data_IF_837221387226
#
_entry.id   IF_837221387226
#
_cell.length_a   1.000
_cell.length_b   1.000
_cell.length_c   1.000
_cell.angle_alpha   90.00
_cell.angle_beta   90.00
_cell.angle_gamma   90.00
#
_symmetry.space_group_name_H-M   'P 1'
#
loop_
_entity.id
_entity.type
_entity.pdbx_description
1 polymer ?
#
# COMPACT_ATOMS: atom_id res chain seq x y z
N UNK A 1 -3.46 95.61 -32.86
CA UNK A 1 -3.24 93.78 -33.27
C UNK A 1 -3.26 92.99 -33.98
N UNK A 2 -3.26 92.77 -35.23
CA UNK A 2 -3.77 92.28 -36.49
C UNK A 2 -4.74 91.05 -35.97
N UNK A 3 -5.69 90.29 -36.28
CA UNK A 3 -6.45 89.37 -35.75
C UNK A 3 -5.60 88.20 -36.10
N UNK A 4 -4.70 88.11 -37.66
CA UNK A 4 -3.57 86.75 -37.89
C UNK A 4 -2.62 86.46 -36.77
N UNK A 5 -2.01 88.07 -35.83
CA UNK A 5 -1.37 87.63 -34.76
C UNK A 5 -2.22 86.82 -34.28
N UNK A 6 -3.10 87.18 -33.35
CA UNK A 6 -4.20 86.60 -32.00
C UNK A 6 -4.39 85.32 -32.20
N UNK A 7 -4.55 84.79 -33.79
CA UNK A 7 -4.80 83.42 -33.95
C UNK A 7 -3.40 82.61 -33.91
N UNK A 8 -2.47 82.64 -34.37
CA UNK A 8 -1.08 82.26 -34.64
C UNK A 8 -0.75 82.16 -32.67
N UNK A 9 -1.21 82.89 -32.00
CA UNK A 9 -1.07 83.23 -30.58
C UNK A 9 -1.58 82.03 -29.66
N UNK A 10 -3.36 81.72 -30.05
CA UNK A 10 -4.17 81.06 -29.69
C UNK A 10 -3.63 79.48 -30.50
N UNK A 11 -2.93 79.21 -31.36
CA UNK A 11 -2.53 77.69 -31.80
C UNK A 11 -1.19 77.70 -31.28
N UNK A 12 -0.32 78.24 -31.16
CA UNK A 12 0.64 78.31 -30.68
C UNK A 12 0.59 77.77 -28.94
N UNK A 13 -0.41 78.30 -28.63
CA UNK A 13 -0.70 78.10 -26.99
C UNK A 13 -1.28 76.34 -26.86
N UNK A 14 -2.42 76.27 -27.84
CA UNK A 14 -2.98 74.92 -27.98
C UNK A 14 -1.78 74.06 -28.27
N UNK A 15 -1.25 74.17 -28.91
CA UNK A 15 0.19 73.19 -29.39
C UNK A 15 1.15 72.57 -28.36
N UNK A 16 1.81 74.32 -27.20
CA UNK A 16 2.05 73.80 -26.50
C UNK A 16 1.38 73.00 -25.36
N UNK A 17 -0.27 73.57 -24.69
CA UNK A 17 -1.32 72.42 -23.95
C UNK A 17 -0.53 70.73 -24.38
N UNK A 18 -0.90 70.50 -25.68
CA UNK A 18 -1.07 69.10 -26.32
C UNK A 18 0.42 68.81 -26.50
N UNK A 19 0.99 69.44 -26.58
CA UNK A 19 2.91 68.36 -26.27
C UNK A 19 2.59 68.47 -24.81
N UNK A 20 2.40 69.43 -23.76
CA UNK A 20 2.51 69.16 -22.63
C UNK A 20 1.83 67.57 -21.98
N UNK A 21 0.64 68.02 -22.63
CA UNK A 21 -0.36 66.18 -22.61
C UNK A 21 0.42 64.69 -23.10
N UNK A 22 1.03 65.52 -24.09
CA UNK A 22 1.81 64.03 -24.88
C UNK A 22 2.57 63.45 -23.78
N UNK A 23 3.59 64.44 -22.85
CA UNK A 23 5.01 64.32 -22.53
C UNK A 23 4.49 63.76 -21.45
N UNK A 24 3.32 63.93 -20.72
CA UNK A 24 2.59 63.49 -19.46
C UNK A 24 2.53 62.08 -19.80
N UNK A 25 2.02 62.01 -20.93
CA UNK A 25 1.25 60.40 -20.93
C UNK A 25 2.68 59.91 -21.40
N UNK A 26 3.46 60.54 -22.25
CA UNK A 26 4.56 59.77 -22.47
C UNK A 26 5.56 58.84 -21.20
N UNK A 27 5.89 60.02 -20.15
CA UNK A 27 6.33 59.75 -18.99
C UNK A 27 5.13 58.65 -18.42
N UNK A 28 4.14 58.63 -17.65
CA UNK A 28 3.09 57.58 -17.49
C UNK A 28 3.43 56.07 -17.90
N UNK A 29 3.56 56.27 -19.42
CA UNK A 29 3.64 54.80 -20.82
C UNK A 29 5.04 54.50 -19.87
N UNK A 30 6.35 55.31 -20.07
CA UNK A 30 7.60 54.40 -19.55
C UNK A 30 7.45 53.71 -18.13
N UNK A 31 6.98 54.57 -16.97
CA UNK A 31 6.67 53.95 -15.78
C UNK A 31 6.21 52.74 -15.76
N UNK A 32 4.69 52.84 -16.45
CA UNK A 32 4.03 51.13 -16.77
C UNK A 32 5.02 50.04 -17.75
N UNK A 33 5.56 50.62 -18.69
CA UNK A 33 6.56 49.79 -19.32
C UNK A 33 7.57 48.96 -18.04
N UNK A 34 8.22 49.76 -17.72
CA UNK A 34 9.26 49.97 -15.98
C UNK A 34 8.32 48.68 -15.79
N UNK A 35 7.48 48.69 -14.74
CA UNK A 35 6.84 47.77 -13.87
C UNK A 35 6.38 46.19 -14.49
N UNK A 36 5.87 46.40 -15.88
CA UNK A 36 5.57 45.23 -16.74
C UNK A 36 7.12 44.54 -17.19
N UNK A 37 8.03 45.10 -17.10
CA UNK A 37 9.36 44.36 -17.36
C UNK A 37 9.58 43.92 -15.72
N UNK A 38 9.21 44.27 -14.53
CA UNK A 38 9.67 43.82 -13.32
C UNK A 38 8.86 42.76 -13.37
N UNK A 39 7.31 42.96 -13.22
CA UNK A 39 6.32 41.61 -13.70
C UNK A 39 6.97 40.31 -14.24
N UNK A 40 7.12 40.84 -15.22
CA UNK A 40 7.84 39.37 -16.39
C UNK A 40 8.80 38.78 -15.51
N UNK A 41 9.99 39.98 -15.31
CA UNK A 41 11.18 39.22 -14.60
C UNK A 41 10.92 37.94 -13.12
N UNK A 42 9.77 38.90 -12.69
CA UNK A 42 9.00 38.08 -11.52
C UNK A 42 8.33 36.55 -11.72
N UNK A 43 8.17 36.65 -13.18
CA UNK A 43 7.06 35.26 -13.55
C UNK A 43 8.02 34.35 -13.92
N UNK A 44 8.97 35.01 -14.65
CA UNK A 44 10.43 34.44 -15.02
C UNK A 44 10.76 33.01 -13.50
N UNK A 45 11.19 34.11 -13.06
CA UNK A 45 11.62 33.62 -11.63
C UNK A 45 10.56 31.90 -10.62
N UNK A 46 9.51 32.81 -11.10
CA UNK A 46 8.34 31.66 -10.57
C UNK A 46 8.34 30.53 -11.31
N UNK A 47 8.40 30.67 -12.50
CA UNK A 47 8.14 29.62 -13.38
C UNK A 47 9.59 28.36 -13.36
N UNK A 48 10.76 29.46 -13.35
CA UNK A 48 12.10 28.63 -13.17
C UNK A 48 11.52 28.07 -11.51
N UNK A 49 11.28 28.40 -10.82
CA UNK A 49 11.27 27.73 -8.83
C UNK A 49 10.29 26.81 -9.43
N UNK A 50 8.83 26.53 -9.77
CA UNK A 50 8.15 25.68 -10.12
C UNK A 50 8.50 24.53 -11.15
N UNK A 51 9.20 25.08 -12.16
CA UNK A 51 9.98 23.51 -13.33
C UNK A 51 11.14 22.96 -11.98
N UNK A 52 11.89 23.32 -10.97
CA UNK A 52 12.61 22.94 -10.49
C UNK A 52 11.93 22.03 -9.59
N UNK A 53 10.93 22.47 -8.71
CA UNK A 53 10.39 21.67 -7.56
C UNK A 53 9.13 20.46 -8.07
N UNK A 54 8.94 20.37 -9.24
CA UNK A 54 8.84 19.57 -9.96
C UNK A 54 9.42 18.47 -10.67
N UNK A 55 10.77 18.57 -10.19
CA UNK A 55 12.06 17.81 -10.62
C UNK A 55 12.30 17.15 -9.30
N UNK A 56 12.59 18.13 -8.43
CA UNK A 56 12.60 17.76 -6.99
C UNK A 56 11.61 16.33 -6.78
N UNK A 57 10.32 16.78 -6.98
CA UNK A 57 9.08 15.25 -6.56
C UNK A 57 8.76 14.53 -7.69
N UNK A 58 9.48 14.79 -8.65
CA UNK A 58 9.50 13.68 -9.74
C UNK A 58 10.57 12.49 -8.88
N UNK A 59 11.63 12.92 -8.63
CA UNK A 59 12.99 12.25 -7.85
C UNK A 59 12.47 11.59 -6.72
N UNK A 60 11.34 11.87 -5.77
CA UNK A 60 10.97 11.76 -4.48
C UNK A 60 9.87 10.63 -4.61
N UNK A 61 9.45 11.28 -5.99
CA UNK A 61 8.02 10.06 -6.28
C UNK A 61 8.47 8.25 -6.61
N UNK A 62 9.97 8.49 -7.00
CA UNK A 62 10.69 7.22 -7.91
C UNK A 62 11.36 7.04 -6.80
N UNK A 63 12.06 7.62 -6.49
CA UNK A 63 12.97 7.19 -4.72
C UNK A 63 11.67 6.49 -3.87
N UNK A 64 10.41 7.02 -3.50
CA UNK A 64 9.48 6.43 -2.60
C UNK A 64 8.75 4.95 -3.02
N UNK A 65 8.36 5.18 -4.53
CA UNK A 65 8.17 3.85 -5.54
C UNK A 65 8.99 2.82 -5.17
N UNK A 66 10.44 2.77 -5.40
CA UNK A 66 11.88 1.99 -5.10
C UNK A 66 12.14 1.18 -3.75
N UNK A 67 11.50 2.49 -2.86
CA UNK A 67 11.21 1.94 -1.33
C UNK A 67 10.17 1.23 -1.01
N UNK A 68 8.93 1.32 -1.75
CA UNK A 68 7.70 0.46 -1.52
C UNK A 68 7.85 -1.08 -2.29
N UNK A 69 8.54 -0.47 -3.35
CA UNK A 69 8.98 -2.00 -4.14
C UNK A 69 9.52 -3.16 -3.01
N UNK A 70 10.66 -2.97 -2.57
CA UNK A 70 11.67 -3.06 -1.76
C UNK A 70 11.27 -3.49 0.00
N UNK A 71 9.83 -2.54 0.06
CA UNK A 71 9.02 -3.18 1.64
C UNK A 71 8.42 -4.03 0.79
N UNK A 72 7.58 -4.26 -0.28
CA UNK A 72 6.91 -5.68 -0.83
C UNK A 72 7.52 -6.57 -0.77
N UNK A 73 8.90 -6.91 -1.36
CA UNK A 73 9.75 -7.81 -1.39
C UNK A 73 9.99 -8.92 -0.48
N UNK A 74 9.87 -7.91 0.91
CA UNK A 74 10.01 -8.30 2.30
C UNK A 74 8.63 -8.93 2.60
N UNK A 75 7.04 -8.45 2.20
CA UNK A 75 6.50 -8.70 2.63
C UNK A 75 5.64 -9.95 2.86
N UNK A 76 6.22 -10.83 2.01
CA UNK A 76 5.93 -12.51 2.02
C UNK A 76 7.07 -13.04 2.43
N UNK A 77 7.77 -13.77 3.87
CA UNK A 77 8.40 -14.27 3.72
C UNK A 77 8.25 -15.96 3.81
N UNK A 78 7.19 -16.10 3.21
CA UNK A 78 6.74 -16.97 2.89
C UNK A 78 7.11 -17.59 1.24
N UNK A 79 7.51 -18.72 1.18
CA UNK A 79 8.11 -19.16 -0.20
C UNK A 79 7.51 -20.33 -1.01
N UNK A 80 7.28 -21.14 0.39
CA UNK A 80 5.67 -22.50 -0.16
C UNK A 80 5.16 -23.02 1.45
N UNK A 81 4.27 -23.57 0.59
CA UNK A 81 3.28 -24.10 1.94
C UNK A 81 2.84 -25.36 1.65
N UNK A 82 2.78 -26.50 2.79
CA UNK A 82 2.63 -28.20 2.24
C UNK A 82 1.60 -28.33 2.92
N UNK A 83 0.55 -29.16 3.17
CA UNK A 83 -0.11 -30.06 4.20
C UNK A 83 -0.07 -31.17 4.08
N UNK A 84 1.33 -31.96 4.35
CA UNK A 84 1.80 -33.41 4.18
C UNK A 84 0.62 -34.33 4.69
N UNK A 85 -0.02 -34.31 5.56
CA UNK A 85 -0.29 -34.90 7.12
C UNK A 85 -1.52 -34.69 7.66
N UNK A 86 -2.34 -35.67 7.93
CA UNK A 86 -2.83 -35.18 9.43
C UNK A 86 -2.61 -36.20 10.56
N UNK A 87 -2.66 -35.31 11.89
CA UNK A 87 -2.56 -35.86 12.96
C UNK A 87 -3.24 -35.91 14.03
N UNK A 88 -3.37 -37.27 14.82
CA UNK A 88 -4.11 -36.88 16.03
C UNK A 88 -3.21 -36.87 16.89
N UNK A 89 -3.73 -35.18 18.08
CA UNK A 89 -3.80 -34.83 18.65
C UNK A 89 -4.31 -34.84 20.21
N UNK A 90 -3.19 -35.41 21.22
CA UNK A 90 -4.25 -36.19 22.59
C UNK A 90 -4.68 -34.49 23.89
N UNK A 91 -5.35 -34.40 23.64
CA UNK A 91 -6.17 -33.44 24.62
C UNK A 91 -7.08 -33.95 25.94
N UNK A 92 -6.83 -33.11 27.17
CA UNK A 92 -6.96 -33.40 28.40
C UNK A 92 -8.08 -34.36 28.47
N UNK A 93 -8.88 -34.26 27.96
CA UNK A 93 -10.06 -35.64 27.88
C UNK A 93 -10.39 -36.14 26.62
N UNK A 94 -9.93 -35.91 25.12
CA UNK A 94 -10.35 -36.60 24.07
C UNK A 94 -8.70 -36.20 23.15
N UNK A 95 -8.52 -37.11 22.20
CA UNK A 95 -8.04 -36.60 20.86
C UNK A 95 -9.12 -36.00 19.78
N UNK A 96 -8.80 -34.68 19.22
CA UNK A 96 -8.69 -34.13 18.32
C UNK A 96 -7.40 -34.05 17.34
N UNK A 97 -8.52 -34.16 15.51
CA UNK A 97 -7.58 -34.34 14.70
C UNK A 97 -7.44 -32.99 13.94
N UNK A 98 -5.78 -33.10 13.50
CA UNK A 98 -5.10 -31.60 13.12
C UNK A 98 -4.25 -31.90 12.30
N UNK A 99 -3.92 -30.73 11.35
CA UNK A 99 -3.57 -31.01 9.83
C UNK A 99 -1.93 -30.47 10.01
N UNK A 100 -0.96 -31.19 9.73
CA UNK A 100 0.30 -30.77 9.86
C UNK A 100 0.93 -29.35 8.74
N UNK A 101 1.16 -28.81 9.35
CA UNK A 101 1.15 -27.14 8.13
C UNK A 101 2.74 -27.43 7.92
N UNK A 102 3.36 -27.31 6.64
CA UNK A 102 4.74 -27.07 6.91
C UNK A 102 5.01 -25.81 5.92
N UNK A 103 6.12 -25.20 6.63
CA UNK A 103 6.20 -23.86 5.93
C UNK A 103 7.74 -23.58 5.56
N UNK A 104 7.95 -22.97 4.18
CA UNK A 104 9.27 -23.05 4.15
C UNK A 104 9.84 -21.39 3.77
N UNK A 105 10.75 -20.44 4.38
CA UNK A 105 10.65 -19.43 4.24
C UNK A 105 11.22 -18.99 3.19
N UNK A 106 11.85 -18.20 2.21
CA UNK A 106 12.24 -17.29 1.26
C UNK A 106 13.88 -17.53 1.64
N UNK A 107 14.20 -17.43 2.82
CA UNK A 107 15.47 -17.90 3.74
C UNK A 107 16.14 -19.17 3.76
N UNK A 108 15.03 -19.81 3.44
CA UNK A 108 15.12 -21.69 3.24
C UNK A 108 14.79 -21.71 4.75
N UNK A 109 15.00 -21.34 5.84
CA UNK A 109 14.49 -22.36 6.76
C UNK A 109 12.95 -22.66 6.89
N UNK A 110 12.74 -23.86 7.63
CA UNK A 110 11.31 -24.99 7.62
C UNK A 110 11.27 -24.86 8.71
N UNK A 111 9.39 -24.87 9.09
CA UNK A 111 9.20 -25.29 10.24
C UNK A 111 7.72 -25.64 10.15
N UNK A 112 7.19 -26.46 10.99
CA UNK A 112 6.14 -27.05 10.72
C UNK A 112 5.02 -26.23 11.92
N UNK A 113 3.74 -26.28 12.04
CA UNK A 113 2.75 -25.90 12.80
C UNK A 113 1.67 -27.00 12.75
N UNK A 114 1.06 -27.17 13.88
CA UNK A 114 -0.11 -28.17 13.69
C UNK A 114 -1.40 -27.42 13.34
N UNK A 115 -2.35 -27.75 13.03
CA UNK A 115 -3.44 -26.48 12.79
C UNK A 115 -5.13 -27.17 13.00
N UNK A 116 -5.94 -27.29 14.30
CA UNK A 116 -7.18 -28.02 13.65
C UNK A 116 -8.28 -27.21 12.82
N UNK A 117 -8.86 -27.86 12.30
CA UNK A 117 -9.83 -27.62 11.35
C UNK A 117 -10.45 -26.18 11.77
N UNK A 118 -10.89 -26.07 12.78
CA UNK A 118 -11.63 -24.51 13.59
C UNK A 118 -10.88 -23.55 13.41
N UNK A 119 -9.47 -24.14 13.48
CA UNK A 119 -8.70 -22.51 13.61
C UNK A 119 -8.61 -22.22 12.57
N UNK A 120 -8.68 -22.86 10.87
CA UNK A 120 -8.98 -22.34 9.65
C UNK A 120 -10.01 -21.47 9.30
N UNK A 121 -11.17 -22.15 10.01
CA UNK A 121 -12.87 -21.41 10.22
C UNK A 121 -12.23 -20.13 10.76
N UNK A 122 -11.59 -19.79 11.41
CA UNK A 122 -11.46 -18.52 12.26
C UNK A 122 -10.17 -17.60 11.26
N UNK A 123 -9.60 -18.75 10.62
CA UNK A 123 -8.24 -17.44 9.85
C UNK A 123 -9.35 -16.99 8.69
N UNK A 124 -10.43 -17.79 8.24
CA UNK A 124 -10.62 -17.69 7.20
C UNK A 124 -12.08 -16.54 7.09
N UNK A 125 -12.50 -16.69 8.39
CA UNK A 125 -13.62 -15.65 8.97
C UNK A 125 -12.87 -14.37 8.83
N UNK A 126 -11.52 -13.84 9.58
CA UNK A 126 -10.95 -13.05 9.84
C UNK A 126 -10.80 -12.36 8.22
N UNK A 127 -10.14 -12.97 7.49
CA UNK A 127 -9.81 -12.82 6.19
C UNK A 127 -11.13 -11.95 5.75
N UNK A 128 -12.39 -12.81 5.73
CA UNK A 128 -13.63 -12.35 4.70
C UNK A 128 -13.97 -11.43 5.69
N UNK A 129 -14.14 -10.99 6.76
CA UNK A 129 -14.05 -9.71 7.09
C UNK A 129 -13.27 -8.64 6.55
N UNK A 130 -12.23 -8.85 6.71
CA UNK A 130 -11.49 -7.81 6.10
C UNK A 130 -11.48 -7.39 4.34
N UNK A 131 -11.58 -8.48 3.37
CA UNK A 131 -11.70 -8.20 2.08
C UNK A 131 -12.94 -8.32 1.63
N UNK A 132 -14.18 -8.86 2.42
CA UNK A 132 -15.51 -9.58 2.11
C UNK A 132 -15.66 -11.08 1.74
N UNK A 133 -16.25 -11.86 1.30
CA UNK A 133 -16.84 -12.77 1.15
C UNK A 133 -15.74 -13.28 -0.33
N UNK A 134 -15.89 -12.29 -1.71
CA UNK A 134 -15.34 -12.51 -2.72
C UNK A 134 -14.19 -12.60 -2.79
N UNK A 135 -13.45 -11.83 -1.93
CA UNK A 135 -12.49 -11.34 -1.56
C UNK A 135 -11.30 -12.66 -0.85
N UNK A 136 -11.33 -13.67 -0.79
CA UNK A 136 -11.31 -14.78 0.06
C UNK A 136 -11.29 -16.43 -0.76
N UNK A 137 -9.93 -16.84 -1.10
CA UNK A 137 -10.61 -18.63 -1.39
C UNK A 137 -11.39 -19.41 -0.38
N UNK A 138 -12.21 -20.14 -1.19
CA UNK A 138 -13.28 -20.83 -0.23
C UNK A 138 -12.27 -22.14 0.30
N UNK A 139 -12.83 -22.09 1.95
CA UNK A 139 -12.70 -23.32 2.46
C UNK A 139 -13.04 -24.45 2.45
N UNK A 140 -12.54 -25.50 2.06
CA UNK A 140 -13.24 -26.72 2.16
C UNK A 140 -14.22 -27.33 3.25
N UNK A 141 -15.28 -27.50 2.64
CA UNK A 141 -15.88 -28.43 3.89
C UNK A 141 -17.21 -27.61 3.91
N UNK A 142 -18.06 -26.65 3.07
CA UNK A 142 -19.02 -26.36 3.25
C UNK A 142 -19.81 -26.57 1.52
N UNK A 143 -20.44 -27.90 1.84
CA UNK A 143 -21.79 -28.01 1.04
C UNK A 143 -22.76 -28.51 2.10
N UNK A 144 -23.56 -27.82 2.26
CA UNK A 144 -24.93 -27.89 3.40
C UNK A 144 -24.68 -28.31 4.85
N UNK A 145 -24.79 -27.17 5.94
CA UNK A 145 -25.19 -26.64 6.63
C UNK A 145 -25.03 -27.82 7.66
N UNK A 146 -24.62 -29.13 7.60
CA UNK A 146 -24.34 -30.39 8.59
C UNK A 146 -23.15 -30.35 9.10
N UNK A 147 -22.76 -29.49 10.40
CA UNK A 147 -21.76 -29.52 11.08
C UNK A 147 -21.47 -31.44 11.54
N UNK A 148 -20.48 -31.61 11.30
CA UNK A 148 -19.94 -32.96 12.11
C UNK A 148 -20.58 -34.36 10.77
N UNK A 149 -19.96 -34.34 10.08
CA UNK A 149 -20.33 -35.46 9.17
C UNK A 149 -18.87 -35.87 8.88
N UNK A 150 -18.27 -37.42 9.13
CA UNK A 150 -17.52 -38.39 9.01
C UNK A 150 -16.76 -37.77 7.49
N UNK A 151 -17.15 -37.17 6.91
CA UNK A 151 -15.98 -35.99 6.11
C UNK A 151 -15.20 -35.07 6.28
N UNK A 152 -14.98 -34.63 7.80
CA UNK A 152 -14.16 -34.32 8.55
C UNK A 152 -12.89 -34.69 8.77
N UNK A 153 -12.64 -35.70 8.32
CA UNK A 153 -10.79 -36.09 8.18
C UNK A 153 -10.53 -36.70 6.61
N UNK A 154 -11.12 -36.68 5.62
CA UNK A 154 -10.54 -36.99 4.60
C UNK A 154 -9.81 -36.14 4.24
N UNK A 155 -8.83 -37.43 3.78
CA UNK A 155 -7.87 -37.02 2.60
C UNK A 155 -8.28 -35.79 1.43
N UNK A 156 -9.75 -35.77 1.10
CA UNK A 156 -9.93 -34.74 0.20
C UNK A 156 -9.88 -32.67 1.27
N UNK A 157 -10.07 -33.52 2.05
CA UNK A 157 -10.38 -31.86 2.81
C UNK A 157 -8.27 -31.54 3.28
N UNK A 158 -7.76 -32.19 3.54
CA UNK A 158 -6.18 -32.06 3.69
C UNK A 158 -5.92 -31.66 2.27
N UNK A 159 -6.24 -31.93 1.04
CA UNK A 159 -5.72 -31.53 -0.19
C UNK A 159 -6.28 -30.34 -0.46
N UNK A 160 -7.95 -29.82 -0.02
CA UNK A 160 -8.41 -28.48 -0.35
C UNK A 160 -7.71 -27.73 0.71
N UNK A 161 -7.53 -28.16 2.44
CA UNK A 161 -6.78 -27.09 3.05
C UNK A 161 -5.52 -26.29 2.67
N UNK A 162 -4.53 -27.54 1.68
CA UNK A 162 -3.15 -27.23 1.00
C UNK A 162 -3.69 -25.98 0.08
N UNK A 163 -4.32 -26.41 -1.24
CA UNK A 163 -5.01 -25.39 -2.00
C UNK A 163 -5.53 -24.20 -1.36
N UNK A 164 -6.63 -24.15 -0.40
CA UNK A 164 -6.49 -22.73 0.32
C UNK A 164 -5.69 -21.94 1.24
N UNK A 165 -4.71 -22.89 1.49
CA UNK A 165 -3.39 -22.20 2.14
C UNK A 165 -2.37 -21.21 1.31
N UNK A 166 -2.24 -22.30 0.00
CA UNK A 166 -2.12 -21.88 -1.16
C UNK A 166 -2.30 -20.62 -1.83
N UNK A 167 -3.25 -20.92 -2.23
CA UNK A 167 -4.22 -19.58 -2.33
C UNK A 167 -4.06 -18.13 -1.64
N UNK A 168 -4.24 -18.25 -0.57
CA UNK A 168 -3.94 -16.77 0.19
C UNK A 168 -2.37 -16.42 0.19
N UNK A 169 -1.13 -17.28 0.23
CA UNK A 169 0.17 -17.48 0.03
C UNK A 169 0.72 -16.72 -0.90
N UNK A 170 -0.14 -16.96 -2.02
CA UNK A 170 -0.13 -16.63 -4.05
C UNK A 170 -1.27 -14.87 -3.82
N UNK A 171 -1.58 -14.53 -3.29
CA UNK A 171 -2.33 -13.49 -3.36
C UNK A 171 -1.63 -12.80 -2.36
N UNK A 172 -0.98 -11.22 -3.40
CA UNK A 172 -0.69 -10.10 -2.57
C UNK A 172 -1.00 -9.89 -1.57
N UNK A 173 -2.27 -9.59 -1.74
CA UNK A 173 -3.74 -8.97 -0.60
C UNK A 173 -3.66 -9.69 0.92
N UNK A 174 -4.44 -11.15 0.36
CA UNK A 174 -4.10 -11.65 1.44
C UNK A 174 -3.21 -11.97 2.31
N UNK A 175 -1.83 -12.79 1.56
CA UNK A 175 -0.78 -13.36 2.03
C UNK A 175 0.03 -12.59 2.69
N UNK A 176 -0.07 -11.03 3.08
CA UNK A 176 0.88 -10.23 3.72
C UNK A 176 -0.21 -9.83 5.36
N UNK A 177 -1.48 -10.54 5.00
CA UNK A 177 -1.86 -9.81 6.31
C UNK A 177 -1.09 -10.67 7.52
N UNK A 178 -1.72 -9.90 8.96
CA UNK A 178 -1.37 -10.24 10.07
C UNK A 178 -1.57 -11.72 11.01
N UNK A 179 -2.91 -11.37 10.14
CA UNK A 179 -3.64 -12.82 10.30
C UNK A 179 -3.27 -14.12 9.87
N UNK A 180 -3.03 -13.97 8.86
CA UNK A 180 -1.70 -15.12 8.21
C UNK A 180 -0.57 -15.64 8.88
N UNK A 181 -0.22 -14.75 8.98
CA UNK A 181 1.34 -14.98 9.72
C UNK A 181 1.12 -15.85 11.39
N UNK A 182 -0.18 -15.24 11.85
CA UNK A 182 -0.50 -15.29 13.26
C UNK A 182 -0.82 -16.87 13.00
N UNK A 183 -2.10 -17.22 12.23
CA UNK A 183 -2.14 -18.87 11.65
C UNK A 183 -0.64 -19.76 11.71
N UNK A 184 0.41 -19.20 10.78
CA UNK A 184 1.27 -19.93 10.65
C UNK A 184 2.56 -19.68 12.04
N UNK A 185 2.44 -18.85 12.98
CA UNK A 185 3.10 -19.08 14.00
C UNK A 185 2.97 -20.48 14.58
N UNK A 186 4.46 -20.33 15.29
CA UNK A 186 4.67 -21.66 15.99
C UNK A 186 3.99 -21.83 16.79
N UNK A 187 3.49 -22.52 17.79
CA UNK A 187 2.51 -22.85 19.15
C UNK A 187 3.33 -22.94 19.95
N UNK A 188 3.47 -21.88 20.97
CA UNK A 188 4.80 -22.36 22.11
C UNK A 188 4.60 -23.20 22.78
N UNK A 189 5.33 -24.37 22.64
CA UNK A 189 5.40 -25.51 23.67
C UNK A 189 5.46 -25.47 25.05
N UNK A 190 4.16 -25.49 25.35
CA UNK A 190 4.28 -26.06 27.02
C UNK A 190 5.19 -26.84 27.11
N UNK A 191 6.19 -26.37 27.76
CA UNK A 191 7.08 -27.93 28.62
C UNK A 191 6.31 -29.07 29.35
N UNK A 192 5.78 -29.95 28.88
CA UNK A 192 5.42 -30.86 29.23
C UNK A 192 6.50 -32.07 28.97
N UNK A 193 7.33 -32.39 30.61
CA UNK A 193 8.13 -33.44 30.68
C UNK A 193 8.17 -34.64 29.95
N UNK A 194 9.29 -34.70 29.52
CA UNK A 194 10.37 -35.76 29.02
C UNK A 194 11.47 -36.16 30.25
N UNK A 195 11.19 -37.49 30.38
CA UNK A 195 12.41 -37.98 31.63
C UNK A 195 11.60 -38.49 32.75
N UNK A 196 11.31 -40.20 32.82
CA UNK A 196 12.47 -40.64 33.63
C UNK A 196 12.06 -42.25 33.12
N UNK A 197 12.40 -43.06 32.04
CA UNK A 197 12.60 -44.51 31.99
C UNK A 197 14.32 -44.64 32.62
N UNK A 198 13.99 -45.05 33.35
CA UNK A 198 15.59 -45.87 34.53
C UNK A 198 15.01 -47.14 34.85
N UNK A 199 15.43 -47.84 34.23
CA UNK A 199 15.81 -49.19 34.90
C UNK A 199 16.97 -49.65 35.32
N UNK A 200 17.37 -49.72 36.25
CA UNK A 200 18.34 -50.34 36.99
C UNK A 200 18.26 -51.34 38.51
N UNK A 201 18.37 -52.56 38.39
CA UNK A 201 19.00 -53.36 39.16
C UNK A 201 17.62 -54.39 40.22
#
# INVERSE_FOLDING_TARGET
>A
MNATEQQLRNELETLQKLLNTQLTKVAALEDENRSLREYASKIAQLEESNRLLNEQLAGEVHKSKELNEKLNEKKNPIHNITVPSKVIVPEKFSNYTAYLVEVESIDGKKYQVTRRYKQFVLLNTQLIRIFGEHGVPSLPGKKNGIYFSAEDHTEKRRQGLQEYLQSIMNSPELGTQSVFYQFLRKDEASPSSSATSATHH
#
